data_IF_852762269288
#
_entry.id   IF_852762269288
#
_cell.length_a   1.000
_cell.length_b   1.000
_cell.length_c   1.000
_cell.angle_alpha   90.00
_cell.angle_beta   90.00
_cell.angle_gamma   90.00
#
_symmetry.space_group_name_H-M   'P 1'
#
loop_
_entity.id
_entity.type
_entity.pdbx_description
1 polymer ?
#
# COMPACT_ATOMS: atom_id res chain seq x y z
N UNK A 1 -6.40 -51.92 -14.63
CA UNK A 1 -5.65 -50.83 -14.09
C UNK A 1 -5.67 -50.19 -15.51
N UNK A 2 -6.32 -49.08 -15.36
CA UNK A 2 -6.01 -47.50 -15.82
C UNK A 2 -6.75 -47.25 -15.16
N UNK A 3 -6.07 -45.95 -14.41
CA UNK A 3 -6.52 -44.74 -13.46
C UNK A 3 -7.23 -43.58 -14.34
N UNK A 4 -8.40 -43.30 -14.89
CA UNK A 4 -8.96 -41.94 -14.80
C UNK A 4 -8.37 -40.75 -14.22
N UNK A 5 -7.87 -39.96 -14.25
CA UNK A 5 -7.34 -39.10 -13.80
C UNK A 5 -8.33 -37.88 -13.58
N UNK A 6 -9.41 -37.80 -12.41
CA UNK A 6 -10.23 -36.88 -12.23
C UNK A 6 -9.90 -35.29 -12.06
N UNK A 7 -9.55 -34.74 -13.64
CA UNK A 7 -8.76 -32.94 -13.47
C UNK A 7 -10.45 -32.53 -12.72
N UNK A 8 -10.53 -32.44 -11.52
CA UNK A 8 -10.47 -31.54 -10.78
C UNK A 8 -10.33 -29.65 -11.52
N UNK A 9 -10.94 -29.60 -12.50
CA UNK A 9 -10.32 -27.67 -13.51
C UNK A 9 -11.28 -27.11 -12.01
N UNK A 10 -10.70 -26.51 -11.25
CA UNK A 10 -10.71 -25.21 -10.33
C UNK A 10 -11.51 -23.86 -11.35
N UNK A 11 -12.54 -23.58 -11.60
CA UNK A 11 -13.62 -22.37 -11.83
C UNK A 11 -12.77 -21.46 -11.61
N UNK A 12 -11.61 -20.42 -10.72
CA UNK A 12 -11.34 -19.54 -10.59
C UNK A 12 -12.05 -18.66 -10.95
N UNK A 13 -13.34 -18.64 -11.15
CA UNK A 13 -14.16 -17.51 -11.35
C UNK A 13 -13.70 -16.57 -10.18
N UNK A 14 -12.83 -15.67 -10.15
CA UNK A 14 -12.74 -14.51 -9.30
C UNK A 14 -13.70 -13.86 -9.38
N UNK A 15 -15.04 -14.00 -8.99
CA UNK A 15 -15.66 -12.76 -8.63
C UNK A 15 -15.43 -11.42 -8.40
N UNK A 16 -15.57 -10.62 -9.44
CA UNK A 16 -15.02 -9.36 -9.70
C UNK A 16 -15.33 -8.83 -8.58
N UNK A 17 -14.56 -8.15 -7.18
CA UNK A 17 -15.54 -8.43 -5.83
C UNK A 17 -16.44 -6.42 -6.70
N UNK A 18 -17.40 -6.72 -5.89
CA UNK A 18 -17.77 -4.96 -6.51
C UNK A 18 -17.08 -3.91 -5.61
N UNK A 19 -15.91 -3.44 -6.07
CA UNK A 19 -15.12 -2.57 -5.39
C UNK A 19 -15.82 -1.48 -6.32
N UNK A 20 -16.91 -0.76 -5.81
CA UNK A 20 -17.62 0.31 -6.17
C UNK A 20 -16.84 1.26 -7.86
N UNK A 21 -17.99 0.93 -8.26
CA UNK A 21 -17.70 1.59 -9.75
C UNK A 21 -18.42 2.50 -8.93
N UNK A 22 -17.86 3.59 -8.39
CA UNK A 22 -18.03 4.98 -8.40
C UNK A 22 -17.31 5.72 -9.57
N UNK A 23 -18.28 6.32 -9.73
CA UNK A 23 -18.01 7.14 -11.31
C UNK A 23 -17.08 7.97 -10.77
N UNK A 24 -15.68 7.87 -10.92
CA UNK A 24 -14.84 8.28 -10.28
C UNK A 24 -14.75 9.81 -11.02
N UNK A 25 -15.00 10.63 -9.82
CA UNK A 25 -15.64 12.00 -10.38
C UNK A 25 -14.02 13.02 -10.60
N UNK A 26 -14.52 14.31 -11.52
CA UNK A 26 -13.20 14.49 -11.96
C UNK A 26 -12.10 14.69 -11.10
N UNK A 27 -12.66 14.77 -9.81
CA UNK A 27 -11.67 15.55 -9.01
C UNK A 27 -10.73 13.75 -8.37
N UNK A 28 -11.16 12.75 -8.30
CA UNK A 28 -10.75 11.66 -7.95
C UNK A 28 -10.13 10.93 -8.96
N UNK A 29 -10.13 11.27 -10.28
CA UNK A 29 -9.21 11.03 -11.38
C UNK A 29 -7.96 12.30 -11.49
N UNK A 30 -8.22 13.15 -11.49
CA UNK A 30 -6.83 14.29 -11.12
C UNK A 30 -6.51 13.84 -9.49
N UNK A 31 -6.98 13.86 -8.53
CA UNK A 31 -6.06 13.19 -7.13
C UNK A 31 -5.31 11.58 -7.56
N UNK A 32 -6.13 11.17 -8.35
CA UNK A 32 -5.22 9.62 -9.14
C UNK A 32 -3.67 9.60 -9.85
N UNK A 33 -3.99 10.92 -10.68
CA UNK A 33 -2.78 11.86 -11.40
C UNK A 33 -1.89 12.25 -10.92
N UNK A 34 -2.10 12.87 -9.47
CA UNK A 34 -1.19 13.92 -8.69
C UNK A 34 -0.95 12.70 -7.80
N UNK A 35 -1.43 11.55 -7.45
CA UNK A 35 -1.02 10.33 -6.64
C UNK A 35 0.01 9.43 -7.30
N UNK A 36 -0.14 9.83 -9.04
CA UNK A 36 0.81 8.96 -9.73
C UNK A 36 1.96 9.52 -10.03
N UNK A 37 1.76 10.97 -10.40
CA UNK A 37 2.78 12.02 -10.64
C UNK A 37 3.46 12.24 -9.24
N UNK A 38 3.17 12.55 -8.34
CA UNK A 38 3.57 13.33 -6.92
C UNK A 38 4.10 11.63 -5.96
N UNK A 39 3.73 10.38 -6.81
CA UNK A 39 4.38 9.44 -6.65
C UNK A 39 6.29 9.18 -7.05
N UNK A 40 6.41 9.72 -8.37
CA UNK A 40 7.79 9.28 -9.30
C UNK A 40 8.73 10.05 -8.37
N UNK A 41 10.33 9.62 -8.80
CA UNK A 41 11.20 10.45 -8.46
C UNK A 41 11.47 11.36 -9.30
N UNK A 42 10.83 11.77 -10.37
CA UNK A 42 10.75 12.66 -11.64
C UNK A 42 10.25 14.22 -10.98
N UNK A 43 9.27 13.94 -9.68
CA UNK A 43 8.81 14.57 -9.56
C UNK A 43 9.36 15.31 -8.33
N UNK A 44 10.75 14.77 -6.97
CA UNK A 44 11.08 15.54 -6.50
C UNK A 44 12.66 16.22 -7.49
N UNK A 45 12.83 15.69 -8.58
CA UNK A 45 14.18 16.16 -9.04
C UNK A 45 13.50 17.47 -9.99
N UNK A 46 12.32 17.80 -10.35
CA UNK A 46 11.56 18.52 -10.82
C UNK A 46 11.20 19.67 -10.00
N UNK A 47 11.31 19.32 -8.66
CA UNK A 47 10.91 20.41 -7.68
C UNK A 47 11.98 20.75 -7.40
N UNK A 48 13.59 19.94 -7.28
CA UNK A 48 14.92 20.71 -6.71
C UNK A 48 15.29 21.81 -7.71
N UNK A 49 15.18 21.44 -9.13
CA UNK A 49 15.56 22.34 -10.23
C UNK A 49 14.96 23.63 -10.20
N UNK A 50 13.54 23.59 -9.82
CA UNK A 50 12.54 24.62 -9.58
C UNK A 50 13.41 25.92 -8.44
N UNK A 51 13.24 24.96 -7.16
CA UNK A 51 13.61 25.68 -6.38
C UNK A 51 15.24 26.24 -6.66
N UNK A 52 15.75 25.46 -6.66
CA UNK A 52 17.62 26.08 -7.32
C UNK A 52 17.28 27.23 -8.22
N UNK A 53 16.71 26.96 -9.38
CA UNK A 53 15.95 28.27 -10.16
C UNK A 53 15.88 29.44 -9.91
N UNK A 54 14.92 28.85 -8.94
CA UNK A 54 13.99 29.81 -8.55
C UNK A 54 15.17 31.12 -7.19
N UNK A 55 15.53 29.90 -6.74
CA UNK A 55 16.69 30.93 -6.00
C UNK A 55 17.55 31.60 -6.54
N UNK A 56 18.08 31.24 -7.45
CA UNK A 56 18.72 31.87 -8.53
C UNK A 56 18.29 33.28 -9.13
N UNK A 57 16.94 33.58 -9.31
CA UNK A 57 16.41 34.36 -10.15
C UNK A 57 15.82 35.50 -8.88
N UNK A 58 16.01 34.77 -7.34
CA UNK A 58 16.03 35.94 -6.33
C UNK A 58 17.46 36.45 -6.27
N UNK A 59 18.03 35.62 -6.25
CA UNK A 59 19.26 36.17 -6.39
C UNK A 59 20.27 37.19 -7.38
N UNK A 60 19.22 36.88 -8.21
CA UNK A 60 19.90 37.57 -9.43
C UNK A 60 19.04 39.53 -9.21
N UNK A 61 17.76 38.87 -8.97
CA UNK A 61 17.12 40.19 -8.32
C UNK A 61 17.36 40.64 -7.15
N UNK A 62 17.86 40.13 -6.06
CA UNK A 62 18.74 41.02 -4.83
C UNK A 62 20.03 41.28 -5.01
N UNK A 63 20.85 41.07 -6.21
CA UNK A 63 22.29 41.66 -6.56
C UNK A 63 21.72 43.13 -7.22
N UNK A 64 20.36 43.59 -7.25
CA UNK A 64 20.49 44.55 -8.14
C UNK A 64 19.45 45.60 -7.25
N UNK A 65 19.43 45.54 -5.84
CA UNK A 65 18.97 46.49 -4.69
C UNK A 65 19.55 46.11 -3.38
N UNK A 66 19.84 46.50 -3.02
CA UNK A 66 20.83 47.22 -1.74
C UNK A 66 20.41 45.82 -0.70
N UNK A 67 21.17 45.06 -0.19
CA UNK A 67 21.49 44.05 0.88
C UNK A 67 20.30 44.47 2.00
N UNK A 68 19.53 44.00 1.95
CA UNK A 68 18.50 43.33 3.20
C UNK A 68 17.51 45.34 3.52
N UNK A 69 16.58 45.99 2.98
CA UNK A 69 16.06 46.43 3.92
C UNK A 69 14.39 45.67 4.11
N UNK A 70 13.47 46.31 5.27
CA UNK A 70 12.53 46.36 5.58
C UNK A 70 11.50 45.52 4.63
N UNK A 71 10.76 44.32 4.22
CA UNK A 71 10.60 43.29 4.84
C UNK A 71 11.45 41.93 4.60
N UNK A 72 12.01 41.49 5.21
CA UNK A 72 12.73 39.96 5.05
C UNK A 72 12.12 39.46 3.95
N UNK A 73 11.96 39.50 2.77
CA UNK A 73 11.38 38.96 1.44
C UNK A 73 11.85 37.56 1.25
N UNK A 74 13.26 37.71 1.48
CA UNK A 74 14.58 36.13 1.61
C UNK A 74 13.94 35.40 2.36
N UNK A 75 13.55 35.58 3.51
CA UNK A 75 13.42 34.56 5.03
C UNK A 75 11.66 34.09 4.65
N UNK A 76 10.70 35.16 4.48
CA UNK A 76 9.35 34.78 4.43
C UNK A 76 8.96 33.65 2.87
N UNK A 77 10.00 34.05 1.99
CA UNK A 77 9.93 32.87 1.05
C UNK A 77 10.81 31.58 1.02
N UNK A 78 12.02 31.97 1.97
CA UNK A 78 12.50 30.56 2.40
C UNK A 78 11.94 29.70 3.18
N UNK A 79 10.95 30.25 4.07
CA UNK A 79 10.15 29.63 4.86
C UNK A 79 8.96 29.12 4.19
N UNK A 80 8.29 29.75 3.57
CA UNK A 80 7.26 29.47 2.71
C UNK A 80 7.53 28.34 1.60
N UNK A 81 8.76 28.08 0.89
CA UNK A 81 9.11 27.33 0.08
C UNK A 81 9.63 25.95 1.11
N UNK A 82 10.00 26.13 2.04
CA UNK A 82 10.28 25.03 3.24
C UNK A 82 8.96 24.41 3.87
N UNK A 83 7.71 24.99 3.60
CA UNK A 83 6.58 24.43 4.23
C UNK A 83 5.85 23.93 2.98
N UNK A 84 6.27 24.39 1.76
CA UNK A 84 5.64 23.72 0.96
C UNK A 84 6.11 21.98 0.63
N UNK A 85 7.23 22.44 0.45
CA UNK A 85 8.00 20.88 0.22
C UNK A 85 7.72 19.60 1.16
N UNK A 86 7.21 20.27 2.26
CA UNK A 86 6.69 19.19 3.03
C UNK A 86 5.45 18.03 2.87
N UNK A 87 4.47 18.97 2.13
CA UNK A 87 3.39 17.69 1.55
C UNK A 87 4.11 16.85 0.51
N UNK A 88 4.46 17.39 -0.58
CA UNK A 88 5.00 16.01 -1.09
C UNK A 88 5.95 14.80 -0.87
N UNK A 89 6.87 15.69 0.19
CA UNK A 89 7.81 14.38 0.59
C UNK A 89 6.63 13.39 1.63
N UNK A 90 5.74 13.70 2.39
CA UNK A 90 4.86 13.15 2.90
C UNK A 90 4.03 12.29 2.45
N UNK A 91 3.84 12.96 0.97
CA UNK A 91 3.08 12.08 -0.39
C UNK A 91 3.82 10.94 -0.88
N UNK A 92 5.08 11.34 -0.63
CA UNK A 92 5.77 9.90 -0.95
C UNK A 92 6.67 8.95 -0.31
N UNK A 93 6.41 9.24 1.04
CA UNK A 93 6.79 8.69 2.18
C UNK A 93 5.34 7.33 2.10
N UNK A 94 4.30 8.26 2.21
CA UNK A 94 3.29 7.25 2.42
C UNK A 94 3.10 6.57 1.05
N UNK A 95 3.54 6.89 -0.18
CA UNK A 95 3.07 5.60 -1.25
C UNK A 95 4.62 4.41 -1.00
N UNK A 96 5.55 4.76 -0.39
CA UNK A 96 6.23 4.15 -0.50
C UNK A 96 6.26 2.69 0.84
N UNK A 97 5.39 3.34 1.79
CA UNK A 97 4.81 2.46 2.98
C UNK A 97 3.71 1.69 2.78
N UNK A 98 2.52 2.07 1.73
CA UNK A 98 1.52 1.71 0.99
C UNK A 98 1.72 0.56 0.37
N UNK A 99 2.82 0.80 -0.86
CA UNK A 99 3.55 -0.12 -1.42
C UNK A 99 3.79 -1.65 -0.84
N UNK A 100 4.47 -1.45 0.52
CA UNK A 100 4.86 -2.05 1.38
C UNK A 100 3.38 -3.00 2.19
N UNK A 101 2.35 -2.17 2.73
CA UNK A 101 1.31 -2.87 3.23
C UNK A 101 0.52 -3.57 2.39
N UNK A 102 0.50 -3.31 1.34
CA UNK A 102 0.16 -4.08 0.42
C UNK A 102 0.75 -5.66 0.10
N UNK A 103 1.99 -5.71 0.24
CA UNK A 103 2.05 -7.07 0.15
C UNK A 103 1.86 -7.81 1.56
N UNK A 104 2.50 -7.02 2.57
CA UNK A 104 1.89 -7.54 3.58
C UNK A 104 0.41 -8.05 4.52
N UNK A 105 -0.15 -7.38 3.71
CA UNK A 105 -1.63 -7.74 3.48
C UNK A 105 -1.60 -8.89 2.88
N UNK A 106 -1.16 -8.94 1.66
CA UNK A 106 -1.47 -10.27 0.48
C UNK A 106 -1.03 -11.52 1.61
N UNK A 107 0.30 -11.18 2.07
CA UNK A 107 0.76 -12.56 2.82
C UNK A 107 0.42 -13.03 4.01
N UNK A 108 -0.22 -12.29 5.09
CA UNK A 108 -0.53 -12.39 6.17
C UNK A 108 -1.91 -13.26 6.06
N UNK A 109 -3.08 -12.37 4.78
CA UNK A 109 -4.10 -13.24 4.25
C UNK A 109 -3.49 -14.61 3.87
N UNK A 110 -3.03 -15.02 3.46
CA UNK A 110 -2.79 -16.40 2.49
C UNK A 110 -2.10 -17.04 3.96
N UNK A 111 -1.07 -16.62 4.80
CA UNK A 111 -0.87 -17.72 5.91
C UNK A 111 -1.95 -17.77 6.82
N UNK A 112 -3.09 -17.08 7.19
CA UNK A 112 -3.97 -16.96 7.71
C UNK A 112 -5.21 -18.27 7.44
N UNK A 113 -5.03 -17.88 5.89
CA UNK A 113 -6.10 -19.37 5.48
C UNK A 113 -5.32 -20.31 5.39
N UNK A 114 -3.66 -20.75 5.46
CA UNK A 114 -3.20 -22.21 5.73
C UNK A 114 -3.24 -22.24 7.19
N UNK A 115 -3.51 -21.56 7.91
CA UNK A 115 -3.57 -22.05 9.40
C UNK A 115 -4.83 -21.93 9.73
N UNK A 116 -5.87 -21.88 8.57
CA UNK A 116 -7.13 -22.17 9.72
C UNK A 116 -7.42 -23.46 8.82
N UNK A 117 -6.48 -23.84 7.95
CA UNK A 117 -7.07 -25.65 7.11
C UNK A 117 -6.14 -26.26 8.36
N UNK A 118 -5.15 -25.70 8.56
CA UNK A 118 -4.09 -26.80 9.16
C UNK A 118 -4.95 -26.89 10.80
N UNK A 119 -5.34 -25.89 11.56
CA UNK A 119 -6.42 -25.73 12.11
C UNK A 119 -7.50 -26.89 12.13
N UNK A 120 -7.99 -26.95 11.21
CA UNK A 120 -9.34 -27.51 10.83
C UNK A 120 -8.77 -29.37 10.58
N UNK A 121 -7.36 -29.34 9.95
CA UNK A 121 -6.98 -30.93 9.98
C UNK A 121 -7.01 -31.55 11.30
N UNK A 122 -5.72 -30.51 11.70
CA UNK A 122 -5.47 -31.42 13.36
C UNK A 122 -7.70 -31.93 14.19
N UNK A 123 -8.52 -30.53 14.08
CA UNK A 123 -9.49 -30.94 14.82
C UNK A 123 -10.07 -32.07 14.47
N UNK A 124 -9.89 -32.58 13.02
CA UNK A 124 -10.23 -33.78 12.58
C UNK A 124 -9.72 -34.96 13.06
N UNK A 125 -8.15 -34.63 13.10
CA UNK A 125 -7.59 -36.17 13.30
C UNK A 125 -7.78 -36.66 14.81
N UNK A 126 -7.77 -35.31 15.83
CA UNK A 126 -8.30 -35.16 17.02
C UNK A 126 -9.85 -35.97 17.27
N UNK A 127 -10.97 -35.40 16.15
CA UNK A 127 -12.29 -36.50 16.32
C UNK A 127 -12.22 -37.71 16.03
N UNK A 128 -11.24 -38.01 14.79
CA UNK A 128 -11.06 -39.29 14.69
C UNK A 128 -10.42 -40.13 15.83
N UNK A 129 -9.45 -39.93 16.57
CA UNK A 129 -8.71 -40.37 17.54
C UNK A 129 -9.85 -40.43 19.00
N UNK A 130 -10.82 -39.41 19.08
CA UNK A 130 -11.94 -39.09 20.26
C UNK A 130 -12.50 -40.38 20.13
N UNK A 131 -13.19 -40.73 18.66
CA UNK A 131 -14.23 -41.83 17.88
C UNK A 131 -13.48 -43.06 18.49
N UNK A 132 -12.30 -42.97 17.86
CA UNK A 132 -11.47 -44.65 18.25
C UNK A 132 -11.76 -44.86 19.61
N UNK A 133 -10.78 -44.00 20.38
CA UNK A 133 -11.81 -44.57 21.96
C UNK A 133 -12.37 -44.66 22.35
N UNK A 134 -13.81 -44.36 22.17
CA UNK A 134 -15.20 -44.38 22.48
C UNK A 134 -16.01 -45.79 22.03
N UNK A 135 -15.08 -46.21 21.25
CA UNK A 135 -15.32 -47.26 19.94
C UNK A 135 -14.82 -48.65 20.79
N UNK A 136 -13.38 -48.23 21.80
CA UNK A 136 -12.78 -49.49 22.82
C UNK A 136 -13.38 -48.91 23.80
N UNK A 137 -13.74 -48.17 24.35
CA UNK A 137 -14.75 -48.37 25.74
C UNK A 137 -16.25 -48.60 25.44
N UNK A 138 -16.62 -48.71 24.19
CA UNK A 138 -17.81 -49.63 23.98
C UNK A 138 -17.62 -51.27 24.46
N UNK A 139 -16.48 -51.58 23.63
CA UNK A 139 -16.12 -53.06 23.10
C UNK A 139 -15.99 -53.54 24.91
N UNK A 140 -15.05 -52.95 25.47
CA UNK A 140 -14.69 -53.59 27.12
C UNK A 140 -15.84 -53.28 28.06
N UNK A 141 -17.29 -52.96 27.71
CA UNK A 141 -18.43 -52.90 28.43
C UNK A 141 -19.58 -54.15 28.32
N UNK A 142 -18.81 -55.18 27.38
CA UNK A 142 -19.79 -56.41 27.21
C UNK A 142 -18.80 -57.74 27.71
#
# INVERSE_FOLDING_TARGET
>A
MPKKKSKREHPTKHKAHPIFRQELSLGERAADKIAKFGGSWTFILLFIVFLFGWMGVQSWLLLNKSFDPFPFILLNLTLSCLAAIQAPVILMATNRQASREHIDANYDHIINRKAEREIQQMQKELRTIHNHILHIKKGKKK
#
